data_IF_971529314452
#
_entry.id   IF_971529314452
#
_cell.length_a   1.000
_cell.length_b   1.000
_cell.length_c   1.000
_cell.angle_alpha   90.00
_cell.angle_beta   90.00
_cell.angle_gamma   90.00
#
_symmetry.space_group_name_H-M   'P 1'
#
loop_
_entity.id
_entity.type
_entity.pdbx_description
1 polymer ?
#
# COMPACT_ATOMS: atom_id res chain seq x y z
N UNK A 1 -1.77 22.85 -8.56
CA UNK A 1 -0.37 22.85 -9.21
C UNK A 1 -0.29 22.94 -10.59
N UNK A 2 0.11 24.04 -10.90
CA UNK A 2 0.82 24.58 -12.62
C UNK A 2 1.53 24.02 -13.15
N UNK A 3 2.51 23.05 -12.86
CA UNK A 3 3.58 21.96 -13.44
C UNK A 3 3.66 20.93 -12.39
N UNK A 4 4.66 19.89 -13.05
CA UNK A 4 5.05 18.81 -12.16
C UNK A 4 6.02 18.78 -11.40
N UNK A 5 6.59 19.73 -11.20
CA UNK A 5 7.50 20.79 -10.16
C UNK A 5 6.65 21.25 -9.21
N UNK A 6 5.97 22.04 -8.92
CA UNK A 6 5.17 22.10 -7.91
C UNK A 6 4.57 21.30 -7.66
N UNK A 7 4.21 20.02 -8.62
CA UNK A 7 3.05 18.80 -8.00
C UNK A 7 3.97 18.28 -6.91
N UNK A 8 5.50 17.79 -7.49
CA UNK A 8 6.08 16.90 -6.35
C UNK A 8 6.33 17.72 -5.06
N UNK A 9 6.26 19.02 -5.13
CA UNK A 9 6.32 20.30 -3.82
C UNK A 9 5.36 19.48 -2.94
N UNK A 10 4.19 19.87 -3.38
CA UNK A 10 2.91 20.04 -2.75
C UNK A 10 2.77 18.52 -2.60
N UNK A 11 3.08 17.46 -3.16
CA UNK A 11 2.97 15.72 -2.47
C UNK A 11 4.16 15.32 -1.78
N UNK A 12 4.61 15.97 -1.66
CA UNK A 12 5.77 16.23 -0.53
C UNK A 12 5.40 16.81 0.90
N UNK A 13 4.45 17.51 0.72
CA UNK A 13 3.91 18.63 2.16
C UNK A 13 2.80 17.65 2.56
N UNK A 14 1.77 17.32 1.52
CA UNK A 14 0.26 16.61 1.83
C UNK A 14 -0.27 15.28 0.71
N UNK A 15 0.41 14.25 0.91
CA UNK A 15 0.20 12.75 0.14
C UNK A 15 -1.47 12.81 -0.29
N UNK A 16 -1.57 12.94 -1.21
CA UNK A 16 -3.00 12.57 -2.09
C UNK A 16 -3.55 11.34 -2.26
N UNK A 17 -4.78 11.06 -2.27
CA UNK A 17 -4.89 9.74 -2.54
C UNK A 17 -5.32 9.44 -3.81
N UNK A 18 -4.85 10.33 -4.88
CA UNK A 18 -5.07 10.57 -6.29
C UNK A 18 -4.39 11.89 -7.31
N UNK A 19 -3.78 11.01 -7.97
CA UNK A 19 -2.74 12.79 -8.83
C UNK A 19 -3.64 12.31 -10.12
N UNK A 20 -4.07 13.30 -10.64
CA UNK A 20 -4.57 13.44 -11.84
C UNK A 20 -3.80 14.65 -12.54
N UNK A 21 -3.41 14.49 -13.64
CA UNK A 21 -2.50 15.75 -14.45
C UNK A 21 -2.49 16.24 -15.76
N UNK A 22 -2.62 16.79 -16.40
CA UNK A 22 -2.08 16.37 -17.82
C UNK A 22 -1.18 15.47 -18.08
N UNK A 23 -1.01 15.66 -19.79
CA UNK A 23 -0.01 15.28 -19.81
C UNK A 23 1.13 16.26 -20.10
N UNK A 24 0.99 17.22 -20.80
CA UNK A 24 1.40 18.46 -21.39
C UNK A 24 0.91 19.22 -20.48
N UNK A 25 2.33 19.84 -19.92
CA UNK A 25 2.48 20.92 -18.84
C UNK A 25 3.97 21.74 -19.11
N UNK A 26 4.41 23.13 -18.74
CA UNK A 26 5.60 23.18 -18.76
C UNK A 26 6.67 22.96 -17.66
N UNK A 27 7.58 23.04 -18.04
CA UNK A 27 8.62 22.62 -17.09
C UNK A 27 8.80 20.94 -17.06
N UNK A 28 7.75 20.30 -16.00
CA UNK A 28 8.14 18.44 -15.94
C UNK A 28 6.21 18.34 -16.73
N UNK A 29 6.25 17.97 -17.72
CA UNK A 29 5.13 16.96 -17.94
C UNK A 29 4.67 15.73 -17.03
N UNK A 30 3.28 15.95 -17.66
CA UNK A 30 2.37 14.83 -16.40
C UNK A 30 3.21 13.09 -16.65
N UNK A 31 3.62 12.89 -17.61
CA UNK A 31 4.59 11.65 -17.99
C UNK A 31 5.91 11.58 -17.32
N UNK A 32 6.49 12.69 -17.20
CA UNK A 32 7.82 12.63 -16.22
C UNK A 32 7.31 12.26 -14.98
N UNK A 33 6.39 13.83 -14.75
CA UNK A 33 5.87 13.50 -12.86
C UNK A 33 5.09 11.76 -12.86
N UNK A 34 4.42 11.13 -13.43
CA UNK A 34 4.01 9.92 -13.25
C UNK A 34 5.16 8.90 -13.10
N UNK A 35 6.07 8.97 -13.90
CA UNK A 35 7.38 8.00 -14.21
C UNK A 35 8.27 8.49 -12.26
N UNK A 36 8.30 9.81 -12.35
CA UNK A 36 9.15 10.19 -10.52
C UNK A 36 8.10 9.24 -9.65
N UNK A 37 6.97 9.90 -9.65
CA UNK A 37 6.02 9.07 -8.57
C UNK A 37 5.73 8.08 -8.33
N UNK A 38 6.11 7.02 -9.78
CA UNK A 38 5.97 5.41 -9.65
C UNK A 38 7.36 4.94 -9.77
N UNK A 39 8.48 5.44 -8.93
CA UNK A 39 9.86 4.92 -8.90
C UNK A 39 10.11 5.67 -7.86
N UNK A 40 9.67 6.73 -7.00
CA UNK A 40 9.83 6.92 -5.51
C UNK A 40 9.22 5.80 -4.69
N UNK A 41 9.99 5.36 -3.70
CA UNK A 41 9.28 4.37 -2.97
C UNK A 41 8.15 4.99 -1.83
N UNK A 42 8.34 6.16 -1.71
CA UNK A 42 7.23 6.55 -0.56
C UNK A 42 6.14 6.84 -1.68
N UNK A 43 6.08 6.86 -2.56
CA UNK A 43 4.89 7.95 -3.62
C UNK A 43 4.35 7.13 -4.96
N UNK A 44 4.75 5.63 -4.47
CA UNK A 44 5.00 4.59 -6.05
C UNK A 44 3.04 4.24 -6.07
N UNK A 45 3.08 4.03 -5.01
CA UNK A 45 1.38 3.70 -4.51
C UNK A 45 0.63 4.17 -4.71
N UNK A 46 0.68 5.42 -5.21
CA UNK A 46 -0.56 6.93 -5.23
C UNK A 46 -1.12 6.47 -6.96
N UNK A 47 -2.71 6.01 -6.92
CA UNK A 47 -2.52 6.51 -8.40
C UNK A 47 -2.34 7.71 -9.00
N UNK A 48 -2.16 7.07 -10.47
CA UNK A 48 -1.88 8.74 -11.41
C UNK A 48 -3.12 8.53 -12.54
N UNK A 49 -3.58 9.29 -12.71
CA UNK A 49 -4.15 9.64 -14.30
C UNK A 49 -4.06 10.57 -15.20
N UNK A 50 -3.87 9.95 -16.43
CA UNK A 50 -2.97 11.01 -17.14
C UNK A 50 -4.18 11.75 -17.98
N UNK A 51 -4.43 13.14 -18.13
CA UNK A 51 -5.28 13.64 -19.11
C UNK A 51 -4.55 13.66 -20.49
N UNK A 52 -5.10 13.40 -21.72
CA UNK A 52 -4.38 13.45 -22.72
C UNK A 52 -5.08 13.93 -24.46
N UNK A 53 -4.43 14.29 -25.11
CA UNK A 53 -5.19 14.66 -26.27
C UNK A 53 -5.30 13.33 -27.36
N UNK A 54 -6.43 13.62 -27.80
CA UNK A 54 -6.91 11.99 -28.02
C UNK A 54 -5.53 11.60 -29.27
N UNK A 55 -5.13 12.87 -30.40
CA UNK A 55 -3.67 12.61 -31.29
C UNK A 55 -2.85 11.43 -30.60
N UNK A 56 -2.09 12.61 -28.90
CA UNK A 56 -1.43 11.72 -28.24
C UNK A 56 -1.32 10.18 -28.04
N UNK A 57 -2.43 9.91 -28.20
CA UNK A 57 -3.08 8.45 -27.59
C UNK A 57 -2.80 7.48 -28.85
N UNK A 58 -2.89 7.79 -30.01
CA UNK A 58 -2.53 7.10 -31.34
C UNK A 58 -1.24 7.15 -31.88
N UNK A 59 -0.51 8.27 -31.14
CA UNK A 59 0.91 7.98 -31.81
C UNK A 59 1.74 7.56 -30.54
N UNK A 60 1.36 7.09 -29.49
CA UNK A 60 2.67 6.88 -28.36
C UNK A 60 2.15 6.12 -27.22
N UNK A 61 1.06 5.06 -27.81
CA UNK A 61 0.98 4.06 -26.60
C UNK A 61 2.01 3.38 -25.87
N UNK A 62 3.21 3.31 -26.89
CA UNK A 62 4.02 2.36 -26.15
C UNK A 62 5.05 3.40 -24.83
N UNK A 63 4.76 5.23 -25.27
CA UNK A 63 5.12 6.17 -24.44
C UNK A 63 4.62 6.39 -22.86
N UNK A 64 3.74 6.30 -23.20
CA UNK A 64 2.51 6.24 -22.28
C UNK A 64 2.65 4.72 -20.92
N UNK A 65 2.99 3.80 -21.69
CA UNK A 65 2.83 3.24 -20.95
C UNK A 65 4.10 2.99 -19.30
N UNK A 66 4.66 4.30 -19.24
CA UNK A 66 5.14 4.47 -18.27
C UNK A 66 4.40 4.76 -17.18
N UNK A 67 3.75 4.22 -16.34
CA UNK A 67 3.68 3.64 -14.89
C UNK A 67 2.27 4.64 -14.87
N UNK A 68 1.31 4.92 -15.71
CA UNK A 68 0.60 5.81 -14.66
C UNK A 68 -0.96 4.23 -14.67
N UNK A 69 -1.71 4.53 -13.83
CA UNK A 69 -2.96 3.84 -13.16
C UNK A 69 -4.35 3.82 -14.84
N UNK A 70 -4.46 5.43 -14.90
CA UNK A 70 -5.51 5.22 -15.89
C UNK A 70 -5.28 6.80 -17.08
N UNK A 71 -5.64 6.08 -18.07
CA UNK A 71 -5.45 8.09 -19.01
C UNK A 71 -7.26 8.16 -19.70
N UNK A 72 -7.26 9.24 -19.63
CA UNK A 72 -8.76 10.14 -20.31
C UNK A 72 -8.07 10.80 -21.12
N UNK A 73 -8.58 10.52 -22.44
CA UNK A 73 -8.88 11.54 -23.32
C UNK A 73 -9.58 12.80 -23.36
N UNK A 74 -9.11 14.18 -23.44
CA UNK A 74 -9.72 15.35 -24.12
C UNK A 74 -9.99 15.06 -25.24
N UNK A 75 -11.75 15.60 -25.62
CA UNK A 75 -12.33 16.51 -24.14
C UNK A 75 -12.89 15.24 -23.32
N UNK A 76 -13.60 15.32 -21.79
CA UNK A 76 -13.66 14.15 -21.52
C UNK A 76 -15.09 14.34 -20.87
N UNK A 77 -16.06 13.47 -20.57
CA UNK A 77 -17.30 13.83 -19.63
C UNK A 77 -17.21 13.99 -18.23
N UNK A 78 -17.07 15.03 -17.39
CA UNK A 78 -16.84 15.28 -15.68
C UNK A 78 -17.16 13.79 -15.27
N UNK A 79 -18.35 13.40 -15.43
CA UNK A 79 -18.82 12.43 -14.91
C UNK A 79 -18.56 11.13 -14.88
N UNK A 80 -18.03 11.11 -15.93
CA UNK A 80 -16.95 10.02 -16.02
C UNK A 80 -15.55 9.93 -15.58
N UNK A 81 -14.79 10.74 -15.88
CA UNK A 81 -13.63 11.34 -15.10
C UNK A 81 -13.81 11.08 -13.85
N UNK A 82 -14.72 11.78 -12.32
CA UNK A 82 -14.93 11.45 -11.59
C UNK A 82 -15.09 9.96 -11.19
N UNK A 83 -16.04 9.54 -11.78
CA UNK A 83 -15.71 7.76 -11.62
C UNK A 83 -15.13 7.01 -11.92
N UNK A 84 -13.83 7.49 -12.69
CA UNK A 84 -12.65 6.53 -13.05
C UNK A 84 -12.09 6.36 -11.94
N UNK A 85 -11.72 7.83 -11.53
CA UNK A 85 -11.12 8.27 -10.03
C UNK A 85 -11.59 7.75 -8.94
N UNK A 86 -12.80 8.02 -8.60
CA UNK A 86 -13.70 6.83 -7.41
C UNK A 86 -13.74 5.63 -7.45
N UNK A 87 -13.35 5.13 -9.08
CA UNK A 87 -12.91 3.45 -8.75
C UNK A 87 -11.93 3.02 -8.78
N UNK A 88 -10.90 3.65 -8.74
CA UNK A 88 -9.69 3.40 -8.48
C UNK A 88 -9.54 3.46 -7.14
N UNK A 89 -9.68 4.52 -6.38
CA UNK A 89 -9.50 5.10 -4.90
C UNK A 89 -10.61 3.61 -3.98
N UNK A 90 -11.31 3.95 -4.33
CA UNK A 90 -12.22 2.57 -4.11
C UNK A 90 -11.84 0.86 -4.15
N UNK A 91 -11.50 0.79 -5.09
CA UNK A 91 -11.11 -0.80 -5.57
C UNK A 91 -9.83 -0.62 -4.56
N UNK A 92 -9.18 0.38 -4.25
CA UNK A 92 -7.65 0.13 -3.45
C UNK A 92 -8.23 0.26 -1.53
N UNK A 93 -9.42 0.66 -1.85
CA UNK A 93 -9.92 0.95 0.10
C UNK A 93 -10.83 -0.69 0.10
N UNK A 94 -10.78 -1.05 -0.77
CA UNK A 94 -11.37 -2.38 -0.72
C UNK A 94 -10.97 -3.36 -0.83
N UNK A 95 -9.47 -3.31 -1.30
CA UNK A 95 -8.32 -4.28 -1.09
C UNK A 95 -7.51 -4.38 0.09
N UNK A 96 -7.66 -2.58 0.51
CA UNK A 96 -7.15 -2.66 1.89
C UNK A 96 -8.03 -3.43 3.28
N UNK A 97 -9.31 -3.28 3.24
CA UNK A 97 -9.92 -3.84 3.73
C UNK A 97 -10.21 -5.63 3.71
N UNK A 98 -10.02 -6.27 2.76
CA UNK A 98 -9.62 -7.69 2.33
C UNK A 98 -8.41 -8.06 3.13
N UNK A 99 -7.11 -6.98 2.51
CA UNK A 99 -6.24 -7.39 3.61
C UNK A 99 -6.18 -7.52 4.67
N UNK A 100 -6.48 -6.99 5.18
CA UNK A 100 -6.58 -6.20 6.95
C UNK A 100 -7.62 -7.79 7.42
N UNK A 101 -8.66 -8.76 6.56
CA UNK A 101 -9.09 -9.93 6.98
C UNK A 101 -8.04 -11.18 6.41
N UNK A 102 -7.34 -10.85 5.45
CA UNK A 102 -6.89 -12.18 4.89
C UNK A 102 -5.38 -11.22 4.27
N UNK A 103 -4.45 -11.53 4.90
CA UNK A 103 -2.91 -10.88 4.81
C UNK A 103 -2.20 -11.65 3.51
N UNK A 104 -2.24 -12.72 4.07
CA UNK A 104 -1.26 -13.60 2.80
C UNK A 104 -2.23 -13.98 1.78
N UNK A 105 -3.60 -14.08 1.73
CA UNK A 105 -4.17 -14.25 0.55
C UNK A 105 -4.24 -13.06 -0.79
N UNK A 106 -4.40 -11.80 0.15
CA UNK A 106 -4.51 -10.27 -0.51
C UNK A 106 -3.08 -9.53 -0.78
N UNK A 107 -2.28 -10.18 -0.54
CA UNK A 107 -0.45 -9.20 -0.07
C UNK A 107 -0.60 -8.87 -1.91
N UNK A 108 -0.34 -10.02 -2.44
CA UNK A 108 -0.15 -10.02 -3.95
C UNK A 108 -0.88 -9.07 -4.65
N UNK A 109 -2.62 -8.98 -4.09
CA UNK A 109 -3.38 -8.24 -5.11
C UNK A 109 -3.39 -6.47 -4.91
N UNK A 110 -3.08 -6.54 -3.14
CA UNK A 110 -2.31 -5.43 -3.06
C UNK A 110 -1.09 -3.98 -3.11
N UNK A 111 -0.14 -4.73 -3.47
CA UNK A 111 0.96 -4.70 -4.08
C UNK A 111 0.97 -4.52 -5.80
N UNK A 112 0.46 -2.98 -6.05
CA UNK A 112 -0.01 -2.54 -7.24
C UNK A 112 1.59 -2.40 -8.04
N UNK A 113 2.82 -2.23 -7.22
CA UNK A 113 3.78 -2.48 -8.08
C UNK A 113 5.24 -3.45 -7.51
N UNK A 114 6.32 -3.54 -8.38
CA UNK A 114 7.24 -4.27 -7.64
C UNK A 114 7.86 -4.12 -6.33
N UNK A 115 8.30 -2.14 -5.91
CA UNK A 115 8.92 -1.75 -4.36
C UNK A 115 7.63 -2.18 -3.36
N UNK A 116 6.26 -2.19 -3.52
CA UNK A 116 5.31 -2.16 -2.62
C UNK A 116 5.22 -4.03 -2.19
N UNK A 117 5.53 -4.91 -3.32
CA UNK A 117 5.00 -6.21 -3.07
C UNK A 117 6.45 -6.72 -2.26
N UNK A 118 7.38 -6.23 -2.93
CA UNK A 118 9.20 -6.41 -1.91
C UNK A 118 8.92 -6.21 -0.78
N UNK A 119 8.41 -4.88 -0.33
CA UNK A 119 8.36 -3.99 1.04
C UNK A 119 7.24 -5.29 1.81
N UNK A 120 6.27 -5.73 1.26
CA UNK A 120 4.72 -6.64 1.89
C UNK A 120 5.78 -7.71 2.29
N UNK A 121 6.32 -8.40 1.54
CA UNK A 121 7.21 -9.84 1.46
C UNK A 121 8.06 -9.78 2.34
N UNK A 122 9.06 -8.87 2.55
CA UNK A 122 9.80 -8.63 3.15
C UNK A 122 9.02 -8.26 4.86
N UNK A 123 8.37 -7.22 5.27
CA UNK A 123 7.67 -6.95 6.37
C UNK A 123 6.83 -8.22 6.70
N UNK A 124 6.19 -8.89 5.78
CA UNK A 124 5.62 -10.40 6.28
C UNK A 124 6.43 -11.56 7.21
N UNK A 125 7.71 -11.93 6.07
CA UNK A 125 9.03 -12.21 6.32
C UNK A 125 9.40 -11.92 7.80
N UNK A 126 9.53 -10.60 8.12
CA UNK A 126 10.43 -9.89 9.80
C UNK A 126 9.41 -10.54 10.98
N UNK A 127 8.03 -10.16 10.45
CA UNK A 127 6.48 -10.32 11.35
C UNK A 127 6.86 -12.04 11.74
N UNK A 128 7.06 -12.85 10.57
CA UNK A 128 6.57 -14.38 10.90
C UNK A 128 8.18 -15.01 12.09
N UNK A 129 9.66 -14.24 11.10
CA UNK A 129 10.65 -14.97 11.92
C UNK A 129 10.38 -14.25 13.78
N UNK A 130 9.89 -13.05 13.81
CA UNK A 130 9.61 -12.85 15.27
C UNK A 130 8.19 -13.25 16.18
N UNK A 131 7.52 -14.19 15.22
CA UNK A 131 6.15 -14.94 15.63
C UNK A 131 6.02 -14.78 17.48
N UNK A 132 6.98 -15.32 17.59
CA UNK A 132 6.88 -15.82 19.65
C UNK A 132 7.69 -14.49 19.98
N UNK A 133 8.24 -13.64 19.74
CA UNK A 133 9.00 -12.98 20.70
C UNK A 133 7.98 -11.55 20.81
N UNK A 134 7.29 -12.17 22.03
CA UNK A 134 6.49 -10.73 23.08
C UNK A 134 6.90 -9.18 22.80
N UNK A 135 8.59 -9.13 22.70
CA UNK A 135 9.08 -8.18 23.06
C UNK A 135 9.60 -7.17 21.42
N UNK A 136 8.72 -8.27 20.33
CA UNK A 136 8.55 -7.58 18.99
C UNK A 136 7.78 -6.46 18.89
N UNK A 137 8.59 -5.46 18.83
CA UNK A 137 8.15 -4.26 18.31
C UNK A 137 7.82 -3.24 16.91
N UNK A 138 7.49 -1.78 17.09
CA UNK A 138 7.52 -1.16 16.31
C UNK A 138 9.39 -0.79 16.04
N UNK A 139 9.67 -0.43 16.86
CA UNK A 139 11.12 -0.44 16.66
C UNK A 139 12.35 -0.91 15.98
N UNK A 140 11.64 -1.85 16.64
CA UNK A 140 12.30 -3.13 16.30
C UNK A 140 12.31 -3.89 14.41
N UNK A 141 10.47 -3.99 14.35
CA UNK A 141 10.29 -3.76 13.12
C UNK A 141 10.85 -2.62 12.19
N UNK A 142 10.80 -1.58 12.39
CA UNK A 142 11.33 -0.33 11.87
C UNK A 142 13.14 -0.33 11.47
N UNK A 143 13.70 -0.86 12.45
CA UNK A 143 15.25 -1.12 12.38
C UNK A 143 15.54 -2.58 11.57
N UNK A 144 14.92 -3.63 11.32
CA UNK A 144 14.98 -4.74 10.62
C UNK A 144 14.50 -4.77 9.47
N UNK A 145 13.13 -3.63 8.95
CA UNK A 145 12.80 -2.97 7.55
C UNK A 145 14.10 -2.00 7.00
N UNK A 146 15.08 -1.49 7.70
CA UNK A 146 15.82 -0.69 7.74
C UNK A 146 15.12 0.87 7.43
N UNK A 147 14.09 0.88 7.79
CA UNK A 147 13.12 2.89 7.64
C UNK A 147 13.27 3.10 9.09
N UNK A 148 12.74 4.17 8.74
CA UNK A 148 12.90 5.34 9.78
C UNK A 148 11.12 4.87 10.36
N UNK A 149 10.98 4.81 12.12
CA UNK A 149 9.65 4.87 12.39
C UNK A 149 8.43 5.33 11.63
N UNK A 150 8.71 6.25 11.14
CA UNK A 150 7.85 7.26 10.71
C UNK A 150 7.24 6.95 8.73
N UNK A 151 8.77 6.81 8.47
CA UNK A 151 8.75 6.13 6.97
C UNK A 151 7.99 5.26 6.88
N UNK A 152 8.14 4.05 7.98
CA UNK A 152 7.31 2.71 8.13
C UNK A 152 5.90 3.04 8.29
N UNK A 153 5.91 3.84 9.30
CA UNK A 153 4.34 3.89 9.71
C UNK A 153 3.17 4.52 8.60
N UNK A 154 3.66 5.44 7.84
CA UNK A 154 3.18 6.73 6.62
C UNK A 154 3.09 5.55 5.39
N UNK A 155 4.29 4.75 5.03
CA UNK A 155 4.33 3.72 3.80
C UNK A 155 3.21 2.68 3.83
N UNK A 156 3.42 1.69 5.25
CA UNK A 156 2.50 0.78 5.89
C UNK A 156 0.82 1.08 5.87
N UNK A 157 0.30 1.97 6.33
CA UNK A 157 -0.24 2.64 6.77
C UNK A 157 -1.75 3.19 4.89
N UNK A 158 -0.38 3.10 3.98
CA UNK A 158 -0.96 4.10 2.81
C UNK A 158 -0.96 2.75 2.12
N UNK A 159 -0.65 1.96 2.03
CA UNK A 159 -0.18 0.52 1.08
C UNK A 159 -1.71 -0.52 1.83
N UNK A 160 -1.28 -0.32 3.48
CA UNK A 160 -2.09 -1.48 4.12
C UNK A 160 -3.60 -0.96 4.47
N UNK A 161 -3.67 0.26 4.96
CA UNK A 161 -4.42 0.36 5.74
C UNK A 161 -4.42 0.76 7.19
N UNK A 162 -2.65 0.12 7.29
CA UNK A 162 -3.12 -0.61 8.95
C UNK A 162 -1.31 0.19 9.19
N UNK A 163 -1.86 0.86 10.74
CA UNK A 163 -1.04 1.02 11.32
C UNK A 163 0.23 -0.18 11.06
N UNK A 164 1.60 0.09 11.66
CA UNK A 164 2.96 -1.27 11.83
C UNK A 164 2.14 -2.17 12.92
N UNK A 165 1.80 -1.61 13.96
CA UNK A 165 1.06 -2.36 15.23
C UNK A 165 -0.03 -3.21 14.59
N UNK A 166 -0.86 -2.86 14.04
CA UNK A 166 -2.15 -3.47 13.63
C UNK A 166 -1.38 -4.49 12.87
N UNK A 167 -0.64 -3.95 12.03
CA UNK A 167 -0.32 -4.87 10.93
C UNK A 167 0.54 -6.21 11.43
N UNK A 168 1.51 -5.69 12.44
CA UNK A 168 1.74 -7.27 13.74
C UNK A 168 0.90 -7.88 13.94
N UNK A 169 -0.34 -7.25 14.88
CA UNK A 169 -0.88 -8.12 15.48
C UNK A 169 -1.99 -8.55 14.20
N UNK A 170 -2.86 -8.35 13.13
CA UNK A 170 -3.11 -9.03 12.24
C UNK A 170 -2.94 -10.14 11.74
N UNK A 171 -1.10 -10.14 11.65
CA UNK A 171 -0.44 -11.50 11.26
C UNK A 171 -0.29 -12.32 12.33
N UNK A 172 -0.01 -11.99 13.30
CA UNK A 172 -0.25 -12.74 14.78
C UNK A 172 -1.29 -13.67 14.84
N UNK A 173 -2.68 -12.72 14.67
CA UNK A 173 -3.93 -13.42 14.75
C UNK A 173 -4.18 -14.44 14.27
N UNK A 174 -3.89 -14.13 12.36
CA UNK A 174 -4.18 -15.01 11.67
C UNK A 174 -3.35 -16.08 11.56
N UNK A 175 -2.42 -16.34 12.13
CA UNK A 175 -1.70 -17.40 12.54
C UNK A 175 -2.23 -18.43 13.49
N UNK A 176 -2.48 -17.43 14.85
CA UNK A 176 -3.03 -18.24 15.94
C UNK A 176 -4.40 -18.91 15.73
N UNK A 177 -5.24 -18.23 14.24
CA UNK A 177 -6.62 -18.79 13.28
C UNK A 177 -6.07 -20.29 13.09
N UNK A 178 -4.99 -19.71 12.20
CA UNK A 178 -4.66 -21.58 11.89
C UNK A 178 -3.95 -22.06 12.72
N UNK A 179 -3.32 -22.36 13.60
CA UNK A 179 -3.13 -23.17 14.98
C UNK A 179 -4.11 -23.76 15.58
N UNK A 180 -5.18 -22.81 15.82
CA UNK A 180 -6.10 -22.71 16.60
C UNK A 180 -7.07 -24.24 15.39
N UNK A 181 -7.18 -23.85 14.48
CA UNK A 181 -7.97 -25.07 13.51
C UNK A 181 -7.17 -26.42 13.00
N UNK A 182 -5.59 -26.25 12.98
CA UNK A 182 -5.05 -27.42 12.96
C UNK A 182 -4.26 -28.34 13.92
N UNK A 183 -4.29 -27.46 14.38
CA UNK A 183 -3.72 -28.44 15.87
C UNK A 183 -4.60 -28.43 17.02
N UNK A 184 -5.42 -29.15 17.27
CA UNK A 184 -6.57 -29.19 18.33
C UNK A 184 -6.44 -29.89 19.96
N UNK A 185 -4.36 -30.41 19.78
CA UNK A 185 -4.12 -30.47 20.98
C UNK A 185 -3.10 -29.81 21.52
N UNK A 186 -3.65 -28.27 20.95
CA UNK A 186 -2.99 -27.00 21.86
C UNK A 186 -4.13 -26.49 22.28
N UNK A 187 -4.00 -26.03 23.91
CA UNK A 187 -4.41 -24.60 24.22
C UNK A 187 -4.51 -23.31 23.94
N UNK A 188 -5.86 -22.46 24.24
CA UNK A 188 -5.09 -21.02 23.76
C UNK A 188 -4.13 -20.30 24.28
N UNK A 189 -3.42 -20.67 25.93
CA UNK A 189 -2.11 -20.38 26.27
C UNK A 189 -1.16 -20.75 25.46
N UNK A 190 -1.14 -21.97 25.10
CA UNK A 190 0.36 -22.27 24.55
C UNK A 190 0.52 -21.39 23.00
N UNK A 191 -1.10 -21.70 22.12
CA UNK A 191 -1.48 -20.63 20.76
C UNK A 191 -0.83 -19.52 21.00
N UNK A 192 -0.92 -18.78 22.35
CA UNK A 192 -1.10 -17.10 22.53
C UNK A 192 0.55 -16.97 22.80
N UNK A 193 1.32 -17.77 23.73
CA UNK A 193 2.47 -17.44 23.41
C UNK A 193 3.50 -18.22 22.14
N UNK A 194 3.15 -19.04 21.43
CA UNK A 194 3.38 -19.17 20.16
C UNK A 194 3.47 -17.96 19.25
N UNK A 195 2.44 -17.44 19.16
CA UNK A 195 1.84 -16.20 18.41
C UNK A 195 2.48 -14.76 18.89
N UNK A 196 3.46 -15.29 20.59
CA UNK A 196 4.20 -13.47 20.62
C UNK A 196 3.44 -12.91 21.46
N UNK A 197 2.20 -13.36 22.16
CA UNK A 197 1.27 -12.63 22.96
C UNK A 197 1.81 -12.73 24.39
N UNK A 198 1.69 -11.58 25.37
CA UNK A 198 2.33 -11.88 26.71
C UNK A 198 1.44 -12.46 27.68
N UNK A 199 0.12 -12.01 26.86
CA UNK A 199 -1.25 -12.38 27.52
C UNK A 199 -2.29 -13.84 26.97
N UNK A 200 -2.62 -14.77 27.38
CA UNK A 200 -3.85 -15.32 26.77
C UNK A 200 -5.03 -14.57 27.23
N UNK A 201 -5.54 -13.96 28.00
CA UNK A 201 -6.27 -12.61 28.11
C UNK A 201 -6.57 -11.91 27.29
N UNK A 202 -5.24 -11.15 26.62
CA UNK A 202 -5.42 -10.17 25.55
C UNK A 202 -5.74 -10.89 24.37
N UNK A 203 -4.91 -11.87 24.07
CA UNK A 203 -5.12 -12.69 22.87
C UNK A 203 -6.94 -13.40 22.69
N UNK A 204 -7.44 -13.92 23.59
CA UNK A 204 -8.87 -14.03 23.58
C UNK A 204 -10.17 -12.73 23.45
N UNK A 205 -8.98 -11.65 23.43
CA UNK A 205 -9.96 -10.28 23.06
C UNK A 205 -9.67 -9.69 22.02
N UNK A 206 -8.47 -10.10 21.55
CA UNK A 206 -8.43 -9.69 20.09
C UNK A 206 -9.06 -10.57 18.86
N UNK A 207 -9.22 -11.82 18.82
CA UNK A 207 -9.61 -12.88 18.62
C UNK A 207 -10.93 -12.88 18.07
#
# INVERSE_FOLDING_TARGET
ASDGEEAMELIQKDMPSIILSDVVMPRMSGTELSKQIKTDFNTCHIPVVLLTARTAVEHNIEGLKIGADDYITKPFNTNLLISRCNNLVNSRRLLQEKFSKQPQAFAQMLATNPMDKEMLDRAMAIIERHLDNTDFNVNIFAREMGMARTNLFTKLKAVTGQTPNDFILSIRLKKGAVMLRNNPELNITEISDRIGFSSSRYFSKCF
#
